data_IF_788122392292
#
_entry.id   IF_788122392292
#
_cell.length_a   1.000
_cell.length_b   1.000
_cell.length_c   1.000
_cell.angle_alpha   90.00
_cell.angle_beta   90.00
_cell.angle_gamma   90.00
#
_symmetry.space_group_name_H-M   'P 1'
#
loop_
_entity.id
_entity.type
_entity.pdbx_description
1 polymer ?
#
# COMPACT_ATOMS: atom_id res chain seq x y z
N UNK A 1 4.11 20.12 -4.97
CA UNK A 1 4.48 19.76 -6.50
C UNK A 1 4.18 17.98 -6.34
N UNK A 2 3.90 16.96 -7.17
CA UNK A 2 3.58 16.19 -6.84
C UNK A 2 4.79 14.93 -6.90
N UNK A 3 4.90 14.36 -5.15
CA UNK A 3 6.19 13.67 -5.58
C UNK A 3 6.06 12.28 -5.99
N UNK A 4 7.07 12.09 -6.88
CA UNK A 4 6.75 10.81 -7.95
C UNK A 4 7.91 9.83 -7.84
N UNK A 5 6.98 8.48 -6.89
CA UNK A 5 7.80 7.41 -6.52
C UNK A 5 7.84 6.49 -8.00
N UNK A 6 9.39 6.48 -8.18
CA UNK A 6 8.79 4.78 -9.65
C UNK A 6 9.42 3.44 -9.20
N UNK A 7 8.64 2.55 -9.48
CA UNK A 7 8.91 1.33 -9.01
C UNK A 7 8.91 0.35 -10.59
N UNK A 8 10.15 0.00 -10.29
CA UNK A 8 10.47 -0.66 -11.84
C UNK A 8 10.89 -1.94 -11.45
N UNK A 9 10.33 -3.23 -12.48
CA UNK A 9 10.24 -4.35 -12.50
C UNK A 9 9.58 -5.31 -12.88
N UNK A 10 9.18 -6.43 -12.52
CA UNK A 10 8.17 -7.46 -13.20
C UNK A 10 6.83 -8.16 -12.66
N UNK A 11 6.05 -7.51 -13.64
CA UNK A 11 4.36 -8.07 -12.76
C UNK A 11 4.55 -9.37 -13.07
N UNK A 12 4.00 -10.10 -12.77
CA UNK A 12 3.40 -11.51 -12.81
C UNK A 12 2.43 -12.19 -12.85
N UNK A 13 1.59 -13.35 -13.42
CA UNK A 13 0.32 -13.90 -13.41
C UNK A 13 0.79 -14.87 -12.12
N UNK A 14 -0.17 -15.22 -11.11
CA UNK A 14 0.24 -16.50 -9.90
C UNK A 14 -1.30 -16.91 -10.36
N UNK A 15 -0.79 -18.49 -10.91
CA UNK A 15 -1.64 -19.67 -10.79
C UNK A 15 -1.72 -20.48 -9.60
N UNK A 16 -2.69 -20.42 -9.04
CA UNK A 16 -2.70 -21.43 -7.77
C UNK A 16 -3.76 -22.17 -7.75
N UNK A 17 -3.72 -22.95 -6.82
CA UNK A 17 -4.64 -24.01 -7.05
C UNK A 17 -5.78 -23.99 -5.72
N UNK A 18 -7.24 -23.52 -5.69
CA UNK A 18 -8.36 -23.53 -5.11
C UNK A 18 -9.23 -24.96 -5.03
N UNK A 19 -8.94 -25.88 -4.01
CA UNK A 19 -10.02 -26.92 -3.73
C UNK A 19 -9.78 -27.69 -5.27
N UNK A 20 -10.52 -27.69 -6.10
CA UNK A 20 -11.05 -28.20 -7.73
C UNK A 20 -10.42 -27.25 -8.86
N UNK A 21 -10.17 -25.99 -8.70
CA UNK A 21 -10.30 -25.16 -9.52
C UNK A 21 -8.52 -24.21 -9.59
N UNK A 22 -7.92 -24.02 -10.67
CA UNK A 22 -7.48 -23.05 -10.44
C UNK A 22 -7.22 -21.47 -10.22
N UNK A 23 -7.16 -20.44 -10.01
CA UNK A 23 -7.33 -19.08 -9.72
C UNK A 23 -6.19 -18.35 -10.23
N UNK A 24 -6.63 -17.45 -10.47
CA UNK A 24 -5.65 -16.76 -11.53
C UNK A 24 -5.10 -15.38 -10.01
N UNK A 25 -4.31 -14.70 -9.73
CA UNK A 25 -3.97 -13.88 -9.45
C UNK A 25 -2.53 -12.88 -9.77
N UNK A 26 -1.59 -12.13 -9.22
CA UNK A 26 -0.59 -11.53 -9.85
C UNK A 26 -0.24 -11.05 -8.78
N UNK A 27 1.37 -10.95 -9.03
CA UNK A 27 2.51 -10.33 -8.18
C UNK A 27 3.75 -10.39 -8.64
N UNK A 28 4.75 -10.60 -8.02
CA UNK A 28 5.99 -9.65 -8.59
C UNK A 28 6.78 -9.09 -7.47
N UNK A 29 7.62 -9.01 -7.14
CA UNK A 29 8.26 -8.25 -6.01
C UNK A 29 7.76 -6.81 -6.01
N UNK A 30 8.57 -6.34 -7.00
CA UNK A 30 8.22 -4.80 -7.07
C UNK A 30 6.93 -4.20 -7.23
N UNK A 31 6.11 -5.11 -7.65
CA UNK A 31 4.17 -4.53 -8.05
C UNK A 31 4.29 -5.44 -6.33
N UNK A 32 4.53 -6.03 -5.86
CA UNK A 32 4.02 -5.91 -4.52
C UNK A 32 4.19 -5.08 -3.66
N UNK A 33 5.59 -4.27 -3.73
CA UNK A 33 6.17 -3.18 -3.42
C UNK A 33 4.79 -1.88 -3.81
N UNK A 34 4.92 -1.35 -4.75
CA UNK A 34 4.84 -0.61 -5.62
C UNK A 34 3.12 -0.40 -4.87
N UNK A 35 2.28 -1.62 -4.86
CA UNK A 35 1.02 -1.52 -4.31
C UNK A 35 0.95 -1.28 -2.69
N UNK A 36 1.73 -1.70 -1.83
CA UNK A 36 1.91 -1.31 -0.71
C UNK A 36 2.18 0.18 -0.65
N UNK A 37 3.14 0.67 -1.14
CA UNK A 37 3.66 2.05 -1.17
C UNK A 37 2.24 2.92 -1.48
N UNK A 38 1.56 2.33 -2.63
CA UNK A 38 0.28 3.10 -3.24
C UNK A 38 -0.72 3.16 -2.13
N UNK A 39 -1.10 2.21 -1.45
CA UNK A 39 -1.50 2.15 -0.77
C UNK A 39 -1.53 2.82 0.84
N UNK A 40 -0.17 2.90 0.98
CA UNK A 40 0.30 3.94 2.30
C UNK A 40 0.65 5.43 2.01
N UNK A 41 0.49 5.79 1.13
CA UNK A 41 0.46 7.40 0.54
C UNK A 41 -1.21 7.38 0.13
N UNK A 42 -1.80 6.87 0.20
CA UNK A 42 -3.01 7.39 0.16
C UNK A 42 -3.63 8.97 1.00
N UNK A 43 -3.73 9.80 0.09
CA UNK A 43 -4.63 11.26 0.47
C UNK A 43 -3.34 12.19 0.58
N UNK A 44 -2.35 11.42 -0.19
CA UNK A 44 -0.94 12.60 0.03
C UNK A 44 -0.88 13.04 -1.37
N UNK A 45 0.07 13.72 -1.73
CA UNK A 45 0.95 14.79 -2.51
C UNK A 45 1.80 13.76 -3.27
N UNK A 46 1.37 12.46 -3.39
CA UNK A 46 2.80 11.86 -3.69
C UNK A 46 1.88 10.36 -4.76
N UNK A 47 2.83 10.08 -6.09
CA UNK A 47 2.27 9.62 -7.27
C UNK A 47 3.16 8.09 -7.30
N UNK A 48 2.52 7.13 -6.75
CA UNK A 48 3.27 6.15 -7.19
C UNK A 48 3.05 5.06 -8.47
N UNK A 49 4.06 5.46 -9.62
CA UNK A 49 4.19 4.87 -10.85
C UNK A 49 4.97 3.68 -10.79
N UNK A 50 4.39 2.82 -12.11
CA UNK A 50 4.95 1.14 -12.24
C UNK A 50 5.47 0.99 -13.62
N UNK A 51 6.90 0.89 -13.70
CA UNK A 51 7.51 1.27 -15.21
C UNK A 51 8.00 -0.57 -15.33
N UNK A 52 7.24 -0.80 -16.44
CA UNK A 52 6.98 -2.40 -16.70
C UNK A 52 6.66 -2.38 -18.21
N UNK A 53 7.32 -3.66 -18.50
CA UNK A 53 6.67 -3.73 -19.93
C UNK A 53 5.59 -5.39 -19.85
N UNK A 54 4.96 -5.36 -20.32
CA UNK A 54 3.54 -6.18 -20.35
C UNK A 54 2.96 -6.41 -22.11
N UNK A 55 2.49 -7.77 -22.01
CA UNK A 55 1.81 -8.00 -23.65
C UNK A 55 0.61 -7.61 -23.79
N UNK A 56 -0.01 -7.81 -24.85
CA UNK A 56 -1.67 -7.05 -25.48
C UNK A 56 -2.45 -8.44 -24.73
N UNK A 57 -2.33 -9.14 -23.92
CA UNK A 57 -3.45 -10.12 -23.44
C UNK A 57 -3.91 -9.87 -22.63
N UNK A 58 -5.13 -11.24 -22.09
CA UNK A 58 -5.99 -10.65 -21.35
C UNK A 58 -6.00 -10.63 -19.66
N UNK A 59 -4.09 -11.50 -19.67
CA UNK A 59 -3.85 -11.87 -18.45
C UNK A 59 -2.68 -9.69 -18.28
N UNK A 60 -2.54 -9.41 -19.20
CA UNK A 60 -1.82 -8.44 -19.40
C UNK A 60 -2.81 -7.04 -18.79
N UNK A 61 -3.77 -7.34 -19.52
CA UNK A 61 -5.09 -6.38 -19.35
C UNK A 61 -5.58 -6.14 -17.43
N UNK A 62 -5.68 -7.36 -17.37
CA UNK A 62 -5.76 -8.06 -15.71
C UNK A 62 -4.61 -7.19 -14.60
N UNK A 63 -3.86 -7.08 -15.32
CA UNK A 63 -2.52 -7.16 -14.65
C UNK A 63 -3.00 -5.21 -14.54
N UNK A 64 -3.25 -4.75 -15.38
CA UNK A 64 -3.20 -3.64 -15.68
C UNK A 64 -4.43 -2.62 -14.60
N UNK A 65 -5.57 -3.38 -14.85
CA UNK A 65 -6.52 -3.00 -14.26
C UNK A 65 -6.49 -2.98 -12.53
N UNK A 66 -5.89 -4.19 -12.15
CA UNK A 66 -5.32 -3.92 -10.86
C UNK A 66 -4.03 -2.97 -10.56
N UNK A 67 -3.56 -2.89 -11.25
CA UNK A 67 -2.79 -1.56 -10.95
C UNK A 67 -3.29 -0.05 -10.40
N UNK A 68 -4.14 -0.35 -11.73
CA UNK A 68 -5.01 0.87 -11.96
C UNK A 68 -5.98 1.17 -10.60
N UNK A 69 -6.55 -0.05 -10.21
CA UNK A 69 -7.49 0.00 -8.77
C UNK A 69 -6.27 0.19 -7.31
N UNK A 70 -5.51 -0.57 -7.74
CA UNK A 70 -4.42 -0.39 -6.04
C UNK A 70 -4.29 1.12 -6.33
N UNK A 71 -4.50 2.50 -7.15
CA UNK A 71 -4.00 3.76 -7.32
C UNK A 71 -2.39 3.78 -7.86
N UNK A 72 -2.08 2.90 -7.84
CA UNK A 72 -0.88 2.76 -9.37
C UNK A 72 -0.84 3.47 -10.72
N UNK A 73 -0.16 4.79 -10.71
CA UNK A 73 -0.10 5.14 -12.41
C UNK A 73 0.98 4.09 -13.40
N UNK A 74 -0.17 4.28 -14.49
CA UNK A 74 0.51 3.14 -15.48
C UNK A 74 1.31 3.80 -16.66
N UNK A 75 1.35 5.15 -16.78
CA UNK A 75 1.52 5.87 -18.03
C UNK A 75 2.71 5.26 -18.61
N UNK A 76 3.81 4.79 -18.20
CA UNK A 76 4.72 4.08 -18.21
C UNK A 76 4.90 2.80 -18.37
N UNK A 77 3.65 1.64 -18.29
CA UNK A 77 3.71 0.92 -18.72
C UNK A 77 3.29 0.32 -20.28
N UNK A 78 4.77 -0.05 -20.63
CA UNK A 78 4.84 -0.33 -22.33
C UNK A 78 4.14 -1.95 -22.22
N UNK A 79 2.93 -1.88 -23.55
CA UNK A 79 2.21 -2.87 -24.45
C UNK A 79 3.36 -3.59 -25.46
N UNK A 80 3.81 -4.46 -25.16
CA UNK A 80 4.79 -5.13 -26.49
C UNK A 80 3.63 -6.24 -27.36
N UNK A 81 3.44 -6.07 -28.36
CA UNK A 81 2.83 -7.25 -29.29
C UNK A 81 3.10 -8.36 -29.73
N UNK A 82 4.44 -8.72 -29.49
CA UNK A 82 5.25 -10.25 -29.70
C UNK A 82 5.59 -11.05 -28.36
N UNK A 83 4.81 -10.44 -27.01
CA UNK A 83 5.29 -11.15 -26.07
C UNK A 83 4.18 -10.41 -24.80
N UNK A 84 4.33 -11.50 -24.00
CA UNK A 84 2.80 -11.62 -23.06
C UNK A 84 3.50 -11.25 -21.32
N UNK A 85 2.94 -11.18 -20.41
CA UNK A 85 3.18 -11.06 -19.06
C UNK A 85 3.68 -12.77 -18.32
N UNK A 86 4.67 -12.97 -17.97
CA UNK A 86 5.83 -13.96 -16.79
C UNK A 86 4.29 -14.52 -16.47
N UNK A 87 4.34 -15.93 -16.12
CA UNK A 87 3.47 -16.58 -15.72
C UNK A 87 4.34 -17.58 -14.43
N UNK A 88 3.60 -17.41 -13.45
CA UNK A 88 4.14 -18.89 -12.23
C UNK A 88 3.16 -19.50 -11.13
N UNK A 89 3.15 -20.61 -10.87
CA UNK A 89 2.71 -21.57 -10.57
C UNK A 89 2.78 -22.23 -8.71
N UNK A 90 1.72 -21.96 -8.20
CA UNK A 90 2.37 -22.38 -6.56
C UNK A 90 1.71 -23.74 -6.72
N UNK A 91 2.43 -24.62 -6.39
CA UNK A 91 1.68 -25.82 -5.43
C UNK A 91 2.23 -26.29 -4.27
N UNK A 92 1.26 -25.96 -3.23
CA UNK A 92 1.39 -26.69 -2.18
C UNK A 92 1.47 -28.11 -2.07
N UNK A 93 2.76 -28.85 -1.55
CA UNK A 93 2.53 -30.41 -1.29
C UNK A 93 1.17 -30.46 0.05
N UNK A 94 1.70 -31.90 0.16
CA UNK A 94 0.35 -32.55 1.48
C UNK A 94 1.00 -32.16 2.58
N UNK A 95 2.44 -31.13 3.57
CA UNK A 95 3.32 -30.90 4.68
C UNK A 95 2.81 -29.26 3.92
N UNK A 96 1.94 -28.85 3.66
CA UNK A 96 2.50 -27.52 2.95
C UNK A 96 3.49 -26.16 2.42
N UNK A 97 4.52 -27.49 1.96
CA UNK A 97 5.78 -26.80 1.34
C UNK A 97 5.23 -26.15 -0.15
N UNK A 98 5.96 -25.02 -0.07
CA UNK A 98 5.85 -24.17 -1.58
C UNK A 98 6.75 -24.50 -2.20
N UNK A 99 6.20 -25.07 -4.01
CA UNK A 99 7.15 -25.30 -5.24
C UNK A 99 6.62 -24.23 -6.07
N UNK A 100 7.35 -23.54 -6.58
CA UNK A 100 7.07 -22.30 -7.81
C UNK A 100 7.60 -23.34 -9.12
N UNK A 101 6.79 -23.40 -10.30
CA UNK A 101 7.00 -23.70 -11.43
C UNK A 101 6.94 -22.07 -12.33
N UNK A 102 7.96 -21.51 -13.22
CA UNK A 102 7.63 -20.27 -13.76
C UNK A 102 7.85 -20.68 -15.27
N UNK A 103 7.13 -19.38 -16.02
CA UNK A 103 6.96 -19.52 -17.05
C UNK A 103 7.65 -18.06 -18.02
N UNK A 104 8.47 -17.46 -17.52
CA UNK A 104 8.53 -16.00 -17.48
C UNK A 104 9.60 -15.61 -18.69
N UNK A 105 10.70 -16.79 -19.38
CA UNK A 105 11.64 -16.22 -19.91
C UNK A 105 11.11 -15.34 -20.96
N UNK A 106 10.07 -14.97 -21.55
CA UNK A 106 9.65 -14.44 -22.77
C UNK A 106 8.72 -13.40 -22.64
N UNK A 107 9.16 -12.80 -20.73
CA UNK A 107 7.94 -12.14 -20.59
C UNK A 107 8.47 -10.13 -21.07
N UNK A 108 7.54 -9.95 -21.51
CA UNK A 108 7.85 -8.43 -22.34
C UNK A 108 8.54 -8.02 -21.11
N UNK A 109 8.72 -8.02 -19.81
CA UNK A 109 9.06 -7.01 -18.83
C UNK A 109 11.15 -7.50 -19.22
N UNK A 110 11.48 -8.21 -19.48
CA UNK A 110 12.72 -8.02 -19.71
C UNK A 110 13.07 -7.38 -21.29
N UNK A 111 11.94 -6.82 -22.11
CA UNK A 111 12.65 -5.79 -23.31
C UNK A 111 12.59 -4.73 -22.63
N UNK A 112 12.68 -3.94 -21.19
CA UNK A 112 12.85 -2.81 -20.55
C UNK A 112 14.36 -2.22 -21.05
N UNK A 113 14.39 -1.36 -21.45
CA UNK A 113 15.74 -0.92 -21.48
C UNK A 113 16.75 -1.43 -22.79
N UNK A 114 15.80 -2.09 -23.72
CA UNK A 114 16.30 -2.72 -25.02
C UNK A 114 17.07 -2.01 -26.00
N UNK A 115 16.77 -0.19 -25.66
CA UNK A 115 17.54 0.70 -26.68
C UNK A 115 17.58 2.06 -26.08
N UNK A 116 18.45 2.70 -26.54
CA UNK A 116 18.72 3.73 -25.97
C UNK A 116 17.59 4.77 -25.98
N UNK A 117 16.41 4.82 -26.72
CA UNK A 117 15.20 5.35 -27.09
C UNK A 117 14.04 5.00 -26.53
N UNK A 118 14.14 3.32 -25.34
CA UNK A 118 13.62 3.09 -24.54
C UNK A 118 12.55 4.22 -23.88
N UNK A 119 11.09 3.69 -23.83
CA UNK A 119 10.15 4.79 -22.82
C UNK A 119 10.66 4.94 -21.54
N UNK A 120 10.89 3.60 -21.16
CA UNK A 120 11.11 3.71 -19.37
C UNK A 120 12.39 4.34 -19.22
N UNK A 121 12.94 4.79 -20.06
CA UNK A 121 14.42 6.05 -19.54
C UNK A 121 13.61 6.94 -19.40
N UNK A 122 12.87 7.57 -20.43
CA UNK A 122 12.45 8.55 -20.07
C UNK A 122 11.40 8.97 -18.61
N UNK A 123 10.76 8.54 -18.66
CA UNK A 123 10.27 8.23 -16.87
C UNK A 123 11.15 8.17 -15.80
N UNK A 124 12.23 7.49 -15.85
CA UNK A 124 13.12 8.23 -14.81
C UNK A 124 13.33 9.75 -14.79
N UNK A 125 13.63 10.41 -15.67
CA UNK A 125 13.60 11.62 -15.51
C UNK A 125 12.47 12.83 -14.54
N UNK A 126 11.53 12.02 -14.45
CA UNK A 126 10.24 12.61 -13.61
C UNK A 126 10.41 12.37 -12.21
N UNK A 127 11.04 11.07 -11.86
CA UNK A 127 11.41 10.43 -10.31
C UNK A 127 11.57 11.24 -9.74
N UNK A 128 11.44 11.71 -8.71
CA UNK A 128 11.83 12.33 -7.34
C UNK A 128 12.41 11.13 -6.59
N UNK A 129 12.00 9.63 -6.86
CA UNK A 129 12.18 8.74 -5.88
C UNK A 129 12.14 7.49 -7.13
N UNK A 130 13.59 6.16 -6.99
CA UNK A 130 13.53 5.56 -7.88
C UNK A 130 13.46 3.93 -6.94
N UNK A 131 13.00 2.96 -7.26
CA UNK A 131 12.97 1.50 -6.70
C UNK A 131 12.70 0.47 -7.58
N UNK A 132 13.87 -0.45 -7.42
CA UNK A 132 13.96 -1.41 -8.07
C UNK A 132 14.78 -2.83 -7.44
N UNK A 133 14.52 -3.85 -7.88
CA UNK A 133 15.21 -5.08 -6.80
C UNK A 133 16.40 -5.39 -7.81
N UNK A 134 17.05 -6.43 -7.15
CA UNK A 134 17.83 -7.66 -7.95
C UNK A 134 17.47 -8.46 -8.80
N UNK A 135 15.57 -8.86 -8.70
CA UNK A 135 14.87 -9.23 -9.85
C UNK A 135 15.04 -8.20 -10.86
N UNK A 136 14.79 -7.02 -10.80
CA UNK A 136 14.82 -6.63 -11.82
C UNK A 136 15.77 -6.68 -12.85
N UNK A 137 17.21 -6.57 -12.15
CA UNK A 137 18.49 -6.50 -12.76
C UNK A 137 18.57 -7.86 -13.25
N UNK A 138 17.92 -9.22 -13.14
CA UNK A 138 18.54 -10.81 -13.57
C UNK A 138 17.85 -11.09 -14.43
N UNK A 139 16.23 -9.93 -14.75
CA UNK A 139 15.71 -10.39 -16.19
C UNK A 139 16.03 -9.49 -16.83
N UNK A 140 16.74 -8.57 -17.15
CA UNK A 140 17.42 -7.94 -18.44
C UNK A 140 19.03 -8.70 -18.45
N UNK A 141 19.02 -7.96 -20.18
CA UNK A 141 19.84 -8.01 -20.72
C UNK A 141 21.03 -7.23 -20.26
N UNK A 142 22.30 -7.48 -20.40
CA UNK A 142 23.69 -6.89 -19.58
C UNK A 142 23.87 -5.30 -20.52
N UNK A 143 23.31 -5.06 -21.64
CA UNK A 143 23.04 -3.52 -22.24
C UNK A 143 21.97 -3.18 -21.71
N UNK A 144 20.68 -3.39 -20.82
CA UNK A 144 19.58 -2.78 -20.45
C UNK A 144 20.02 -2.63 -19.32
N UNK A 145 20.62 -3.45 -18.41
CA UNK A 145 21.28 -3.19 -17.24
C UNK A 145 22.23 -1.78 -17.31
N UNK A 146 23.15 -1.94 -18.24
CA UNK A 146 24.12 -0.83 -18.05
C UNK A 146 22.95 0.28 -18.99
N UNK A 147 22.31 0.35 -19.21
CA UNK A 147 21.39 1.66 -19.73
C UNK A 147 20.74 2.09 -18.74
N UNK A 148 19.97 1.31 -17.84
CA UNK A 148 19.32 1.60 -16.54
C UNK A 148 20.31 2.09 -15.38
N UNK A 149 21.15 1.55 -15.23
CA UNK A 149 22.16 2.01 -14.39
C UNK A 149 22.79 3.58 -14.61
N UNK A 150 23.56 3.54 -16.19
CA UNK A 150 23.61 5.09 -16.55
C UNK A 150 22.84 6.40 -16.25
N UNK A 151 21.21 5.85 -16.59
CA UNK A 151 20.31 6.59 -16.26
C UNK A 151 20.12 7.32 -14.79
N UNK A 152 19.83 6.03 -14.02
CA UNK A 152 19.97 6.12 -12.67
C UNK A 152 21.14 7.33 -12.02
N UNK A 153 21.91 7.05 -12.29
CA UNK A 153 23.60 7.48 -11.85
C UNK A 153 23.91 8.72 -12.22
N UNK A 154 22.82 9.15 -13.61
CA UNK A 154 23.25 10.11 -13.94
C UNK A 154 22.43 11.20 -13.29
N UNK A 155 20.74 10.79 -13.20
CA UNK A 155 19.88 11.30 -12.47
C UNK A 155 20.03 11.80 -11.22
N UNK A 156 20.98 11.07 -10.43
CA UNK A 156 21.59 11.14 -8.88
C UNK A 156 21.78 12.74 -8.71
N UNK A 157 22.57 13.22 -9.98
CA UNK A 157 23.17 14.86 -9.99
C UNK A 157 22.28 15.67 -9.68
N UNK A 158 20.84 15.27 -10.09
CA UNK A 158 19.98 15.81 -10.08
C UNK A 158 18.92 16.18 -8.90
N UNK A 159 18.94 15.44 -8.20
CA UNK A 159 18.15 15.02 -6.84
C UNK A 159 17.53 13.69 -6.40
N UNK A 160 17.75 13.29 -7.60
CA UNK A 160 16.95 11.47 -7.60
C UNK A 160 17.81 10.67 -6.42
N UNK A 161 16.35 9.94 -5.88
CA UNK A 161 16.92 9.33 -4.73
C UNK A 161 16.93 7.97 -5.64
N UNK A 162 17.82 6.19 -5.16
CA UNK A 162 17.53 5.70 -5.49
C UNK A 162 17.38 5.10 -4.32
N UNK A 163 16.36 3.85 -4.28
CA UNK A 163 16.19 2.75 -3.59
C UNK A 163 16.38 1.36 -3.76
N UNK A 164 16.96 0.66 -3.17
CA UNK A 164 17.48 -0.95 -4.05
C UNK A 164 17.60 -1.92 -3.26
N UNK A 165 16.95 -2.73 -3.23
CA UNK A 165 16.58 -4.23 -2.46
C UNK A 165 17.18 -5.75 -3.53
N UNK A 166 18.25 -6.54 -3.06
CA UNK A 166 19.25 -7.07 -3.34
C UNK A 166 18.27 -8.10 -3.93
N UNK A 167 17.44 -9.01 -3.25
CA UNK A 167 16.18 -9.34 -3.66
C UNK A 167 16.96 -10.76 -4.23
N UNK A 168 17.64 -11.55 -3.69
CA UNK A 168 18.98 -12.09 -4.92
C UNK A 168 17.65 -13.64 -4.83
N UNK A 169 18.07 -14.20 -6.23
CA UNK A 169 17.33 -15.05 -6.63
C UNK A 169 17.87 -16.10 -7.54
N UNK A 170 18.74 -16.92 -6.90
CA UNK A 170 19.75 -17.98 -7.62
C UNK A 170 19.80 -18.08 -9.24
N UNK A 171 18.42 -18.75 -9.38
CA UNK A 171 18.02 -19.44 -10.72
C UNK A 171 17.47 -18.11 -11.75
N UNK A 172 17.24 -17.04 -11.18
CA UNK A 172 17.64 -15.97 -12.52
C UNK A 172 18.86 -15.30 -13.32
N UNK A 173 19.79 -15.90 -11.99
CA UNK A 173 21.15 -15.64 -12.48
C UNK A 173 22.20 -16.48 -13.21
N UNK A 174 22.94 -16.15 -14.47
CA UNK A 174 23.53 -17.11 -15.12
C UNK A 174 24.48 -18.15 -14.40
N UNK A 175 24.85 -17.00 -13.75
CA UNK A 175 26.25 -17.39 -12.37
C UNK A 175 26.47 -16.54 -11.28
N UNK A 176 26.47 -16.68 -9.89
CA UNK A 176 26.27 -16.31 -8.34
C UNK A 176 27.83 -14.87 -9.18
N UNK A 177 28.48 -15.15 -9.93
CA UNK A 177 29.76 -14.18 -9.70
C UNK A 177 29.19 -13.28 -10.77
N UNK A 178 28.11 -13.05 -11.50
CA UNK A 178 27.25 -12.08 -12.00
C UNK A 178 26.52 -11.73 -11.27
N UNK A 179 25.37 -11.75 -10.27
CA UNK A 179 24.83 -11.78 -9.36
C UNK A 179 25.43 -10.75 -8.68
N UNK A 180 26.28 -11.30 -8.21
CA UNK A 180 27.54 -10.33 -7.28
C UNK A 180 28.10 -9.23 -7.77
N UNK A 181 28.30 -9.09 -9.19
CA UNK A 181 29.35 -8.17 -9.82
C UNK A 181 27.86 -7.01 -10.05
N UNK A 182 27.02 -7.52 -10.24
CA UNK A 182 25.75 -6.35 -10.92
C UNK A 182 24.89 -5.82 -9.69
N UNK A 183 25.02 -6.46 -8.75
CA UNK A 183 24.29 -6.06 -7.50
C UNK A 183 25.31 -5.61 -6.48
N UNK A 184 26.56 -5.83 -6.61
CA UNK A 184 27.57 -4.37 -5.84
C UNK A 184 27.83 -3.20 -7.04
N UNK A 185 27.95 -3.33 -8.42
CA UNK A 185 27.54 -1.78 -8.92
C UNK A 185 26.43 -1.36 -8.67
N UNK A 186 24.89 -1.73 -8.33
CA UNK A 186 23.75 -0.84 -8.26
C UNK A 186 23.77 -0.43 -6.61
N UNK A 187 24.64 -1.20 -5.50
CA UNK A 187 24.58 -1.16 -4.24
C UNK A 187 25.24 1.12 -4.55
N UNK A 188 26.36 0.81 -5.47
CA UNK A 188 27.54 2.18 -5.45
C UNK A 188 26.55 3.06 -5.44
N UNK A 189 25.51 3.36 -6.02
CA UNK A 189 24.09 4.01 -7.31
C UNK A 189 23.24 4.57 -5.94
N UNK A 190 22.92 3.60 -4.77
CA UNK A 190 22.31 3.03 -3.78
C UNK A 190 21.80 4.55 -2.62
N UNK A 191 20.73 5.22 -3.01
CA UNK A 191 20.59 6.22 -1.38
C UNK A 191 20.27 5.58 -0.49
N UNK A 192 19.14 4.65 -0.45
CA UNK A 192 18.46 3.53 -0.23
C UNK A 192 18.27 2.43 0.04
N UNK A 193 19.16 2.16 1.06
CA UNK A 193 19.21 -0.01 1.16
C UNK A 193 18.24 -0.44 1.84
N UNK A 194 17.76 -1.81 1.30
CA UNK A 194 16.69 -2.15 1.28
C UNK A 194 16.66 -3.83 1.26
N UNK A 195 17.99 -4.23 2.24
CA UNK A 195 18.56 -5.71 1.75
C UNK A 195 17.87 -6.52 2.61
N UNK A 196 18.18 -8.31 2.73
CA UNK A 196 17.23 -9.22 3.35
C UNK A 196 18.68 -9.97 3.54
N UNK A 197 18.57 -10.66 5.30
CA UNK A 197 20.00 -10.72 5.91
C UNK A 197 20.33 -11.89 5.30
N UNK A 198 19.11 -12.96 4.50
CA UNK A 198 19.42 -13.82 3.82
C UNK A 198 19.72 -14.42 2.47
N UNK A 199 19.41 -13.04 1.36
CA UNK A 199 20.14 -12.70 0.43
C UNK A 199 21.46 -12.50 0.19
N UNK A 200 21.98 -11.39 1.46
CA UNK A 200 22.77 -10.96 1.20
C UNK A 200 24.11 -11.87 2.04
N UNK A 201 23.38 -12.70 3.13
CA UNK A 201 24.28 -13.83 3.38
C UNK A 201 24.74 -14.97 2.46
N UNK A 202 23.77 -15.40 1.12
CA UNK A 202 23.62 -16.11 0.62
C UNK A 202 24.67 -16.22 -0.70
N UNK A 203 24.66 -14.29 -1.11
CA UNK A 203 25.52 -14.30 -2.46
C UNK A 203 26.45 -13.56 -1.73
N UNK A 204 26.99 -12.96 -0.67
CA UNK A 204 28.62 -12.30 -0.45
C UNK A 204 28.94 -13.15 0.52
N UNK A 205 28.39 -13.83 1.04
CA UNK A 205 28.93 -14.91 2.24
C UNK A 205 29.14 -14.23 3.32
N UNK A 206 28.70 -13.23 4.09
CA UNK A 206 28.85 -12.86 5.08
C UNK A 206 28.31 -13.74 6.27
N UNK A 207 28.61 -13.30 7.47
CA UNK A 207 28.63 -14.09 8.70
C UNK A 207 27.40 -12.88 9.78
N UNK A 208 27.35 -11.87 10.13
CA UNK A 208 27.21 -10.82 10.90
C UNK A 208 26.08 -10.09 9.86
N UNK A 209 25.27 -9.62 10.88
CA UNK A 209 24.80 -8.42 10.41
C UNK A 209 25.11 -6.90 10.31
N UNK A 210 26.31 -7.05 11.14
CA UNK A 210 26.82 -5.87 11.26
C UNK A 210 27.74 -5.34 10.22
N UNK A 211 28.24 -6.79 9.38
CA UNK A 211 28.92 -7.04 8.49
C UNK A 211 28.46 -6.53 7.05
N UNK A 212 27.60 -7.18 6.90
CA UNK A 212 26.74 -6.31 5.53
C UNK A 212 26.15 -5.13 5.76
N UNK A 213 25.88 -4.81 7.07
CA UNK A 213 25.64 -3.10 6.92
C UNK A 213 26.72 -2.57 6.70
N UNK A 214 28.04 -2.84 7.19
CA UNK A 214 29.23 -1.93 7.19
C UNK A 214 29.51 -2.03 5.37
N UNK A 215 29.52 -3.35 4.82
CA UNK A 215 29.87 -3.56 3.23
C UNK A 215 28.61 -2.34 2.74
N UNK A 216 27.24 -2.20 2.83
CA UNK A 216 26.73 -1.98 2.21
C UNK A 216 26.75 0.03 2.10
N UNK A 217 27.18 0.33 3.67
CA UNK A 217 27.05 1.74 3.77
C UNK A 217 29.10 1.99 2.64
N UNK A 218 29.54 0.55 3.06
CA UNK A 218 30.94 1.47 2.36
C UNK A 218 31.07 1.65 0.71
N UNK A 219 29.94 0.86 -0.03
CA UNK A 219 29.62 1.71 -1.39
C UNK A 219 28.62 2.82 -1.53
N UNK A 220 28.35 3.32 -0.76
CA UNK A 220 27.95 4.62 -0.45
C UNK A 220 26.07 4.83 -0.18
N UNK A 221 25.31 3.93 0.15
CA UNK A 221 24.16 3.90 1.06
C UNK A 221 24.20 4.60 2.49
N UNK A 222 23.47 5.70 2.24
CA UNK A 222 22.96 6.72 3.31
C UNK A 222 21.57 6.28 4.34
N UNK A 223 20.70 5.52 3.97
CA UNK A 223 19.89 5.44 4.76
C UNK A 223 18.99 4.00 4.47
N UNK A 224 18.26 3.65 4.99
CA UNK A 224 17.50 2.23 4.70
C UNK A 224 17.36 1.06 5.94
N UNK A 225 17.15 -0.02 5.66
CA UNK A 225 16.99 -0.86 6.62
C UNK A 225 17.24 -2.61 6.01
N UNK A 226 18.13 -3.40 6.66
CA UNK A 226 18.58 -4.32 6.57
C UNK A 226 17.47 -5.04 7.68
N UNK A 227 16.51 -6.10 6.61
CA UNK A 227 15.46 -7.15 7.16
C UNK A 227 16.41 -8.02 7.95
N UNK A 228 15.69 -8.52 8.98
CA UNK A 228 16.46 -9.36 9.55
C UNK A 228 15.11 -10.24 10.18
N UNK A 229 13.86 -10.70 9.40
CA UNK A 229 12.72 -11.50 9.79
C UNK A 229 11.73 -11.01 11.18
N UNK A 230 11.94 -11.67 12.24
CA UNK A 230 11.33 -12.14 13.17
C UNK A 230 11.78 -11.02 14.51
N UNK A 231 13.23 -10.90 14.48
CA UNK A 231 14.44 -10.51 14.76
C UNK A 231 13.76 -8.60 14.55
N UNK A 232 13.16 -7.89 13.39
CA UNK A 232 13.05 -7.07 13.22
C UNK A 232 14.10 -6.04 12.49
N UNK A 233 14.11 -5.00 11.36
CA UNK A 233 15.36 -4.68 11.01
C UNK A 233 16.32 -3.43 11.86
N UNK A 234 17.64 -3.61 10.97
CA UNK A 234 18.38 -3.05 11.54
C UNK A 234 18.65 -1.63 10.70
N UNK A 235 18.70 -0.53 11.13
CA UNK A 235 19.17 0.91 10.47
C UNK A 235 20.36 0.80 9.62
N UNK A 236 20.51 1.34 8.39
CA UNK A 236 21.29 1.42 7.82
C UNK A 236 21.66 2.96 7.48
N UNK A 237 22.44 3.69 7.84
CA UNK A 237 23.87 2.63 9.03
C UNK A 237 23.47 2.34 10.17
N UNK A 238 24.03 1.54 10.80
CA UNK A 238 23.27 1.25 12.47
C UNK A 238 23.36 2.15 13.19
N UNK A 239 22.21 2.44 13.99
CA UNK A 239 21.93 2.94 15.16
C UNK A 239 22.02 2.83 16.43
N UNK A 240 22.19 3.53 17.29
CA UNK A 240 22.33 3.17 18.52
C UNK A 240 20.95 3.10 19.75
N UNK A 241 19.88 3.82 18.36
CA UNK A 241 17.96 3.93 18.79
C UNK A 241 17.83 2.09 18.83
N UNK A 242 17.70 1.18 19.51
CA UNK A 242 17.25 -0.03 20.05
C UNK A 242 15.74 0.27 20.00
N UNK A 243 14.89 -0.17 18.85
CA UNK A 243 13.95 -0.12 18.82
C UNK A 243 13.95 -1.68 19.33
N UNK A 244 12.30 -1.74 19.41
CA UNK A 244 11.73 -3.67 19.97
C UNK A 244 10.44 -3.70 19.02
N UNK A 245 10.96 -4.47 17.84
CA UNK A 245 10.15 -4.75 16.74
C UNK A 245 8.86 -6.09 17.23
N UNK A 246 7.59 -5.74 17.36
CA UNK A 246 6.58 -6.25 17.74
C UNK A 246 6.48 -7.31 16.34
N UNK A 247 7.14 -8.73 16.95
CA UNK A 247 6.56 -10.23 16.10
C UNK A 247 5.38 -10.21 15.70
N UNK A 248 4.57 -10.71 14.62
CA UNK A 248 3.27 -11.21 14.34
C UNK A 248 3.17 -12.35 15.72
N UNK A 249 1.60 -11.94 15.68
CA UNK A 249 0.86 -13.45 16.58
C UNK A 249 1.31 -14.85 16.08
N UNK A 250 0.69 -14.75 14.32
CA UNK A 250 1.12 -15.83 14.00
C UNK A 250 1.60 -15.64 12.77
N UNK A 251 2.60 -16.81 12.27
CA UNK A 251 2.70 -16.38 10.70
C UNK A 251 1.73 -17.64 9.96
N UNK A 252 1.12 -17.35 8.80
CA UNK A 252 0.61 -18.00 7.99
C UNK A 252 1.56 -18.02 6.97
N UNK A 253 2.30 -17.28 6.09
CA UNK A 253 2.56 -16.78 4.90
C UNK A 253 3.67 -16.37 4.88
N UNK A 254 4.81 -15.91 4.54
CA UNK A 254 5.83 -14.92 4.18
C UNK A 254 5.95 -14.49 3.26
N UNK A 255 5.16 -14.99 1.90
CA UNK A 255 5.06 -14.33 0.94
C UNK A 255 5.06 -13.08 0.80
N UNK A 256 5.21 -11.96 0.00
CA UNK A 256 5.31 -10.33 0.78
C UNK A 256 5.59 -9.73 1.84
N UNK A 257 6.09 -10.19 2.67
CA UNK A 257 6.27 -9.54 4.00
C UNK A 257 7.94 -8.69 3.47
N UNK A 258 9.05 -9.03 2.91
CA UNK A 258 9.63 -8.06 2.21
C UNK A 258 9.33 -6.94 1.38
N UNK A 259 8.53 -7.46 0.51
CA UNK A 259 8.35 -6.43 -0.86
C UNK A 259 7.03 -5.11 0.31
N UNK A 260 6.15 -5.65 0.75
CA UNK A 260 5.61 -4.78 1.50
C UNK A 260 6.04 -4.16 2.84
N UNK A 261 7.21 -4.23 3.50
CA UNK A 261 8.22 -3.59 4.45
C UNK A 261 8.80 -2.80 3.13
N UNK A 262 8.96 -2.94 2.18
CA UNK A 262 9.38 -2.01 1.29
C UNK A 262 8.55 -0.76 0.71
N UNK A 263 7.53 -1.27 0.59
CA UNK A 263 6.39 -0.40 0.02
C UNK A 263 5.90 0.64 1.38
N UNK A 264 6.05 0.07 2.23
CA UNK A 264 5.45 1.15 3.63
C UNK A 264 6.61 1.91 4.05
N UNK A 265 8.00 1.55 3.80
CA UNK A 265 9.27 2.34 4.02
C UNK A 265 9.38 3.08 3.13
N UNK A 266 9.34 3.15 2.00
CA UNK A 266 9.17 3.81 0.41
C UNK A 266 8.42 4.99 0.89
N UNK A 267 7.23 5.02 1.06
CA UNK A 267 5.96 5.59 1.19
C UNK A 267 6.00 6.46 2.62
N UNK A 268 6.72 6.12 3.99
CA UNK A 268 7.23 6.77 5.03
C UNK A 268 8.21 7.94 4.56
N UNK A 269 8.86 7.69 4.06
CA UNK A 269 10.70 8.48 3.50
C UNK A 269 9.71 9.32 2.91
N UNK A 270 9.16 9.21 1.40
CA UNK A 270 8.45 10.55 0.40
C UNK A 270 7.42 11.08 1.47
N UNK A 271 7.12 10.83 2.73
CA UNK A 271 6.07 11.58 3.90
C UNK A 271 6.81 11.73 4.46
N UNK A 272 8.02 12.77 4.21
CA UNK A 272 9.29 13.13 4.87
C UNK A 272 9.97 12.61 6.80
N UNK A 273 9.15 11.40 6.75
CA UNK A 273 9.51 11.15 7.90
C UNK A 273 10.77 10.49 8.61
N UNK A 274 11.19 9.98 9.71
CA UNK A 274 12.37 9.65 9.84
C UNK A 274 12.86 8.44 9.34
N UNK A 275 14.15 7.62 9.03
CA UNK A 275 14.10 6.28 9.20
C UNK A 275 13.37 5.26 9.91
N UNK A 276 14.02 6.03 11.09
CA UNK A 276 13.45 5.31 12.23
C UNK A 276 11.82 4.91 12.08
N UNK A 277 10.98 6.20 11.80
CA UNK A 277 9.79 5.68 12.13
C UNK A 277 8.93 4.97 10.56
N UNK A 278 9.92 5.36 9.65
CA UNK A 278 9.16 4.52 8.36
C UNK A 278 9.60 2.95 8.62
N UNK A 279 10.55 2.56 9.28
CA UNK A 279 11.41 1.39 10.19
C UNK A 279 10.02 0.31 10.68
N UNK A 280 9.73 1.24 12.17
CA UNK A 280 8.55 0.49 12.49
C UNK A 280 7.48 0.70 11.33
N UNK A 281 6.88 1.88 10.60
CA UNK A 281 5.47 1.21 10.03
C UNK A 281 5.71 0.26 9.00
N UNK A 282 6.96 0.05 8.42
CA UNK A 282 7.15 -0.77 7.39
C UNK A 282 7.15 -2.47 7.94
N UNK A 283 7.77 -2.75 9.62
CA UNK A 283 7.36 -3.74 10.12
C UNK A 283 6.11 -3.85 10.60
N UNK A 284 5.40 -2.85 10.95
CA UNK A 284 4.21 -3.44 11.30
C UNK A 284 3.35 -3.82 10.65
N UNK A 285 3.54 -3.44 9.26
CA UNK A 285 2.96 -3.59 7.75
C UNK A 285 2.97 -5.50 7.70
N UNK A 286 4.76 -5.61 7.30
CA UNK A 286 5.07 -6.66 7.40
C UNK A 286 4.83 -7.69 8.31
N UNK A 287 4.59 -7.60 9.51
CA UNK A 287 3.95 -8.11 10.69
C UNK A 287 2.69 -8.60 10.49
N UNK A 288 1.76 -7.60 9.55
CA UNK A 288 0.25 -7.85 9.36
C UNK A 288 0.43 -8.76 8.31
N UNK A 289 1.08 -8.95 7.42
CA UNK A 289 0.86 -8.97 6.14
C UNK A 289 1.45 -10.47 6.15
N UNK A 290 2.50 -11.44 7.01
CA UNK A 290 2.80 -12.33 7.19
C UNK A 290 1.21 -13.41 7.61
N UNK A 291 0.22 -12.68 8.05
CA UNK A 291 -0.46 -13.16 8.91
C UNK A 291 -1.91 -13.80 8.31
N UNK A 292 -1.59 -13.79 6.97
CA UNK A 292 -2.45 -13.95 5.72
C UNK A 292 -1.82 -14.55 4.33
N UNK A 293 -2.96 -15.54 4.04
CA UNK A 293 -1.91 -16.08 3.13
C UNK A 293 -1.93 -15.18 1.99
N UNK A 294 -1.06 -15.61 0.83
CA UNK A 294 -0.87 -14.62 -0.87
C UNK A 294 0.17 -13.16 -0.15
N UNK A 295 0.81 -12.45 -1.38
CA UNK A 295 1.42 -11.48 -0.95
C UNK A 295 1.06 -10.40 -0.62
N UNK A 296 -0.33 -10.29 -1.32
CA UNK A 296 -0.97 -8.67 -1.53
C UNK A 296 -2.15 -8.87 -0.42
N UNK A 297 -2.03 -8.64 0.92
CA UNK A 297 -3.45 -8.33 1.73
C UNK A 297 -4.28 -7.63 1.07
N UNK A 298 -5.85 -8.69 1.10
CA UNK A 298 -6.70 -8.21 0.52
C UNK A 298 -7.20 -6.67 0.86
N UNK A 299 -7.57 -6.02 0.20
CA UNK A 299 -8.05 -4.42 0.71
C UNK A 299 -9.14 -4.87 1.86
N UNK A 300 -8.90 -4.48 2.94
CA UNK A 300 -10.59 -4.44 3.53
C UNK A 300 -11.25 -3.77 2.89
N UNK A 301 -12.12 -4.46 2.23
CA UNK A 301 -13.38 -3.99 1.94
C UNK A 301 -13.54 -2.64 2.35
N UNK A 302 -14.24 -1.66 1.66
CA UNK A 302 -14.44 -0.44 2.68
C UNK A 302 -15.42 -1.01 2.41
N UNK A 303 -16.10 -1.32 4.13
CA UNK A 303 -16.85 -1.69 4.56
C UNK A 303 -18.63 -1.05 3.72
N UNK A 304 -19.22 -1.56 3.12
CA UNK A 304 -20.28 -1.39 2.04
C UNK A 304 -20.99 -0.01 2.85
N UNK A 305 -20.44 1.24 2.74
CA UNK A 305 -20.84 2.09 4.34
C UNK A 305 -22.32 2.16 4.10
N UNK A 306 -22.56 1.48 5.38
CA UNK A 306 -24.69 1.67 5.58
C UNK A 306 -24.91 3.08 5.05
N UNK A 307 -25.32 3.71 4.10
CA UNK A 307 -25.64 5.16 4.30
C UNK A 307 -27.37 5.27 4.79
N UNK A 308 -27.32 6.27 5.64
CA UNK A 308 -28.66 6.40 6.30
C UNK A 308 -28.94 7.43 6.21
N UNK A 309 -30.17 7.74 5.95
CA UNK A 309 -30.67 8.84 5.97
C UNK A 309 -32.09 9.15 6.73
N UNK A 310 -32.05 10.15 7.42
CA UNK A 310 -33.20 10.75 8.26
C UNK A 310 -33.72 11.98 8.27
N UNK A 311 -34.87 12.27 8.22
CA UNK A 311 -35.75 13.42 8.41
C UNK A 311 -36.03 13.80 9.97
N UNK A 312 -36.21 14.98 10.26
CA UNK A 312 -36.89 15.29 11.23
C UNK A 312 -37.28 17.15 11.01
N UNK A 313 -38.15 17.60 12.23
CA UNK A 313 -38.32 19.04 11.97
C UNK A 313 -37.41 19.82 12.97
N UNK A 314 -36.82 21.11 12.77
CA UNK A 314 -36.37 22.20 13.25
C UNK A 314 -37.91 23.58 13.76
N UNK A 315 -37.80 23.46 15.37
CA UNK A 315 -38.34 24.39 15.46
C UNK A 315 -38.25 25.83 15.62
N UNK A 316 -39.21 26.40 14.16
CA UNK A 316 -38.69 27.91 13.79
C UNK A 316 -37.42 28.92 15.26
N UNK A 317 -38.03 29.18 16.33
CA UNK A 317 -38.33 29.46 17.21
C UNK A 317 -36.20 29.73 17.54
N UNK A 318 -35.87 28.04 17.11
CA UNK A 318 -34.62 27.91 17.96
C UNK A 318 -33.76 27.82 16.46
N UNK A 319 -33.99 28.24 15.60
CA UNK A 319 -33.09 28.22 14.17
C UNK A 319 -31.86 28.85 14.66
N UNK A 320 -31.33 30.09 15.15
CA UNK A 320 -30.23 30.34 14.89
C UNK A 320 -29.27 29.68 16.19
N UNK A 321 -30.26 29.10 17.25
CA UNK A 321 -29.36 28.53 17.99
C UNK A 321 -29.19 26.90 17.52
N UNK A 322 -29.83 26.26 17.27
CA UNK A 322 -29.08 25.30 16.18
C UNK A 322 -28.33 25.00 15.45
N UNK A 323 -28.14 26.31 14.48
CA UNK A 323 -26.99 26.48 13.82
C UNK A 323 -25.87 27.01 14.45
N UNK A 324 -25.79 27.36 15.52
CA UNK A 324 -24.79 28.10 16.51
C UNK A 324 -23.93 26.80 16.85
N UNK A 325 -24.39 26.02 17.45
CA UNK A 325 -24.66 24.35 18.29
C UNK A 325 -23.58 23.83 17.33
N UNK A 326 -24.68 23.69 16.28
CA UNK A 326 -23.98 22.49 15.11
C UNK A 326 -22.48 23.13 13.89
N UNK A 327 -22.77 24.33 14.19
CA UNK A 327 -21.43 24.79 13.98
C UNK A 327 -19.77 24.49 14.93
N UNK A 328 -19.97 24.45 15.95
CA UNK A 328 -19.08 24.15 16.87
C UNK A 328 -19.53 22.70 17.62
N UNK A 329 -19.59 21.86 17.36
CA UNK A 329 -19.70 21.11 18.06
C UNK A 329 -18.99 20.04 18.91
N UNK A 330 -19.46 19.85 20.11
CA UNK A 330 -18.54 19.65 21.20
C UNK A 330 -17.68 18.80 20.70
N UNK A 331 -16.23 18.37 21.25
CA UNK A 331 -15.44 17.25 20.53
C UNK A 331 -15.66 16.25 21.20
N UNK A 332 -16.26 15.82 22.43
CA UNK A 332 -16.53 14.49 22.85
C UNK A 332 -17.48 13.45 22.22
N UNK A 333 -18.72 14.40 21.71
CA UNK A 333 -19.77 13.73 20.93
C UNK A 333 -18.96 13.23 19.67
N UNK A 334 -17.96 14.19 19.02
CA UNK A 334 -17.74 13.87 17.44
C UNK A 334 -16.44 12.75 17.50
N UNK A 335 -16.17 12.35 18.90
CA UNK A 335 -15.17 11.72 19.30
C UNK A 335 -15.83 10.06 19.72
N UNK A 336 -17.11 10.51 19.79
CA UNK A 336 -17.96 9.28 20.63
C UNK A 336 -18.71 8.39 18.84
N UNK A 337 -18.88 9.48 17.95
CA UNK A 337 -19.53 9.43 16.69
C UNK A 337 -18.29 8.51 15.64
N UNK A 338 -17.23 8.90 16.12
CA UNK A 338 -16.20 8.25 15.43
C UNK A 338 -15.59 7.16 15.80
N UNK A 339 -16.03 6.87 17.27
CA UNK A 339 -15.31 5.49 18.26
C UNK A 339 -16.31 4.64 17.36
N UNK A 340 -17.66 4.85 17.40
CA UNK A 340 -18.60 4.28 16.80
C UNK A 340 -19.32 3.73 15.38
N UNK A 341 -18.21 3.96 14.36
CA UNK A 341 -18.07 3.86 13.07
C UNK A 341 -18.84 4.98 12.49
N UNK A 342 -19.21 5.86 12.47
CA UNK A 342 -20.09 7.36 12.05
C UNK A 342 -19.37 8.41 11.43
N UNK A 343 -19.23 8.13 9.93
CA UNK A 343 -18.53 8.76 9.18
C UNK A 343 -19.29 9.98 8.11
N UNK A 344 -18.73 10.37 7.86
CA UNK A 344 -19.58 11.56 6.69
C UNK A 344 -20.75 12.30 7.00
N UNK A 345 -20.77 12.62 8.06
CA UNK A 345 -22.35 12.52 8.77
C UNK A 345 -22.35 14.51 8.08
N UNK A 346 -23.51 14.69 7.61
CA UNK A 346 -23.98 16.30 7.64
C UNK A 346 -25.53 16.04 7.85
N UNK A 347 -26.16 17.09 8.66
CA UNK A 347 -27.32 17.99 8.40
C UNK A 347 -28.04 18.88 7.64
N UNK A 348 -28.52 18.85 6.67
CA UNK A 348 -29.59 19.97 5.87
C UNK A 348 -30.56 20.42 6.10
N UNK A 349 -31.16 21.81 5.96
CA UNK A 349 -31.60 22.01 6.70
C UNK A 349 -32.36 22.96 4.71
N UNK A 350 -34.14 22.69 5.20
CA UNK A 350 -35.06 23.49 3.93
C UNK A 350 -36.21 24.34 4.89
N UNK A 351 -35.96 25.35 4.23
CA UNK A 351 -36.86 26.81 4.63
C UNK A 351 -38.00 26.68 3.60
N UNK A 352 -39.25 27.15 3.68
CA UNK A 352 -39.84 27.50 4.79
C UNK A 352 -40.39 26.37 5.71
N UNK A 353 -39.89 25.31 5.41
CA UNK A 353 -40.62 24.05 6.31
C UNK A 353 -40.06 23.25 7.43
N UNK A 354 -38.93 24.05 7.54
CA UNK A 354 -38.46 23.65 8.56
C UNK A 354 -37.72 22.46 8.86
N UNK A 355 -37.35 21.65 7.53
CA UNK A 355 -37.06 20.43 7.23
C UNK A 355 -35.74 20.06 7.73
N UNK A 356 -34.97 19.09 8.36
CA UNK A 356 -33.80 18.87 8.39
C UNK A 356 -33.90 17.66 7.80
N UNK A 357 -32.91 17.19 7.19
CA UNK A 357 -32.33 16.11 6.50
C UNK A 357 -30.84 15.32 7.11
N UNK A 358 -30.77 14.50 8.09
CA UNK A 358 -29.43 13.88 8.52
C UNK A 358 -29.07 13.02 7.40
N UNK A 359 -27.66 12.73 7.35
CA UNK A 359 -27.08 12.05 6.12
C UNK A 359 -25.97 11.07 7.18
N UNK A 360 -25.69 10.18 7.27
CA UNK A 360 -24.26 9.60 7.39
C UNK A 360 -23.87 8.45 6.93
N UNK A 361 -22.65 7.76 7.10
CA UNK A 361 -22.07 6.66 6.78
C UNK A 361 -22.04 5.67 7.95
N UNK A 362 -22.18 4.46 7.83
CA UNK A 362 -21.95 3.87 8.75
C UNK A 362 -20.87 2.94 8.52
N UNK A 363 -19.85 2.84 9.21
CA UNK A 363 -18.83 1.69 8.28
C UNK A 363 -18.46 0.24 9.22
N UNK A 364 -19.08 0.82 10.45
CA UNK A 364 -19.04 -0.90 11.89
C UNK A 364 -19.55 -1.84 11.28
N UNK A 365 -19.32 -3.19 12.40
CA UNK A 365 -20.16 -4.50 11.92
C UNK A 365 -21.19 -4.64 12.85
N UNK A 366 -21.69 -3.95 13.65
CA UNK A 366 -22.88 -4.05 14.65
C UNK A 366 -23.10 -2.65 15.53
N UNK A 367 -24.20 -2.37 14.44
CA UNK A 367 -24.81 -0.75 14.47
C UNK A 367 -25.31 -0.86 15.57
N UNK A 368 -26.28 -1.78 16.69
CA UNK A 368 -27.00 -1.58 17.64
C UNK A 368 -26.08 -1.68 18.68
N UNK A 369 -24.88 -2.53 18.87
CA UNK A 369 -23.94 -2.26 20.06
C UNK A 369 -23.42 -0.64 19.67
N UNK A 370 -22.93 0.09 18.58
CA UNK A 370 -22.29 0.93 18.60
C UNK A 370 -23.51 2.35 18.69
N UNK A 371 -24.65 1.95 18.35
CA UNK A 371 -25.43 2.98 18.95
C UNK A 371 -25.76 2.95 20.30
N UNK A 372 -25.73 1.66 21.11
CA UNK A 372 -26.09 1.35 22.35
C UNK A 372 -24.65 1.73 23.34
N UNK A 373 -23.46 2.01 22.32
CA UNK A 373 -22.49 3.11 23.21
C UNK A 373 -22.52 4.33 23.08
N UNK A 374 -23.12 4.95 21.68
CA UNK A 374 -23.40 6.54 21.63
C UNK A 374 -24.58 6.98 22.96
N UNK A 375 -26.27 6.15 22.78
CA UNK A 375 -26.68 6.59 23.96
C UNK A 375 -26.38 6.30 25.51
N UNK A 376 -25.43 5.76 25.92
CA UNK A 376 -24.72 5.01 27.10
C UNK A 376 -23.62 6.04 27.10
N UNK A 377 -23.30 7.04 26.52
CA UNK A 377 -22.22 7.82 26.67
C UNK A 377 -22.51 9.32 27.65
N UNK A 378 -21.86 9.84 28.19
CA UNK A 378 -22.66 10.97 29.68
C UNK A 378 -22.46 12.06 28.32
N UNK A 379 -21.32 12.26 27.60
CA UNK A 379 -21.15 13.64 27.13
C UNK A 379 -22.13 14.39 26.03
N UNK A 380 -22.56 12.69 25.30
CA UNK A 380 -23.91 12.56 24.29
C UNK A 380 -25.18 13.05 25.04
N UNK A 381 -25.67 12.54 25.69
CA UNK A 381 -26.22 12.57 26.14
C UNK A 381 -26.97 14.13 26.98
N UNK A 382 -26.07 14.83 27.63
CA UNK A 382 -25.57 16.09 27.96
C UNK A 382 -26.43 17.32 26.85
N UNK A 383 -25.68 16.43 25.36
CA UNK A 383 -25.52 17.18 24.38
C UNK A 383 -27.06 16.99 23.67
N UNK A 384 -27.83 15.88 23.87
CA UNK A 384 -28.84 15.41 23.39
C UNK A 384 -30.14 16.53 24.69
N UNK A 385 -29.50 16.77 25.70
CA UNK A 385 -30.60 17.50 27.02
C UNK A 385 -30.69 18.76 26.22
N UNK A 386 -30.01 19.48 25.77
CA UNK A 386 -29.92 21.05 24.97
C UNK A 386 -30.32 20.67 23.67
N UNK A 387 -29.93 19.91 22.59
CA UNK A 387 -30.62 19.59 21.34
C UNK A 387 -32.25 19.32 21.36
N UNK A 388 -32.55 18.38 21.49
CA UNK A 388 -33.67 17.65 22.00
C UNK A 388 -34.65 18.62 21.81
N UNK A 389 -34.90 19.77 22.98
CA UNK A 389 -36.02 20.45 23.17
C UNK A 389 -35.84 21.37 21.56
N UNK A 390 -35.28 22.12 20.90
CA UNK A 390 -35.06 22.16 19.02
C UNK A 390 -36.19 22.04 18.86
N UNK A 391 -36.18 20.28 18.55
CA UNK A 391 -36.48 19.55 17.44
C UNK A 391 -37.77 18.87 17.80
N UNK A 392 -38.54 18.86 16.26
CA UNK A 392 -39.89 18.78 16.41
C UNK A 392 -40.08 17.40 15.57
N UNK A 393 -39.80 16.07 16.44
CA UNK A 393 -40.03 14.44 15.84
C UNK A 393 -41.26 14.24 15.01
N UNK A 394 -40.95 13.80 13.76
CA UNK A 394 -42.83 13.94 13.45
C UNK A 394 -43.55 12.41 13.75
N UNK A 395 -44.61 12.65 13.89
CA UNK A 395 -45.76 11.64 14.15
C UNK A 395 -45.46 10.11 13.99
N UNK A 396 -45.36 10.31 12.56
CA UNK A 396 -45.31 8.88 11.40
C UNK A 396 -43.73 8.24 11.75
N UNK A 397 -42.95 8.47 12.80
CA UNK A 397 -41.61 7.82 13.09
C UNK A 397 -42.45 6.53 13.56
N UNK A 398 -41.45 5.85 13.20
CA UNK A 398 -41.65 4.16 14.07
C UNK A 398 -41.23 4.25 15.32
N UNK A 399 -41.50 3.19 16.25
CA UNK A 399 -41.52 3.05 18.08
C UNK A 399 -40.44 3.37 18.12
N UNK A 400 -39.69 3.69 18.96
CA UNK A 400 -38.06 4.13 19.60
C UNK A 400 -37.57 5.06 18.22
N UNK A 401 -38.01 5.52 17.66
CA UNK A 401 -37.28 6.79 16.61
C UNK A 401 -37.36 8.07 17.31
N UNK A 402 -36.19 8.79 17.12
CA UNK A 402 -36.14 10.40 17.11
C UNK A 402 -35.76 10.71 15.63
N UNK A 403 -35.31 10.80 14.68
CA UNK A 403 -35.59 10.97 13.70
C UNK A 403 -36.15 9.67 13.14
N UNK A 404 -36.97 10.11 11.74
CA UNK A 404 -37.71 9.66 10.90
C UNK A 404 -36.79 8.41 9.99
N UNK A 405 -36.16 7.54 10.04
CA UNK A 405 -35.42 6.56 8.76
C UNK A 405 -36.40 7.14 7.53
N UNK A 406 -35.38 7.14 6.55
CA UNK A 406 -35.58 6.93 5.76
C UNK A 406 -35.12 5.79 4.43
N UNK A 407 -35.78 5.29 3.66
CA UNK A 407 -34.63 4.65 2.49
C UNK A 407 -34.03 5.12 1.73
N UNK A 408 -32.71 4.24 1.05
CA UNK A 408 -32.07 4.60 -0.15
C UNK A 408 -32.69 4.15 -1.15
N UNK A 409 -33.10 5.06 -1.91
CA UNK A 409 -33.69 4.42 -3.62
C UNK A 409 -32.86 4.63 -4.18
N UNK A 410 -32.00 5.24 -4.69
CA UNK A 410 -30.78 5.32 -5.25
C UNK A 410 -29.41 5.92 -4.52
N UNK A 411 -28.24 5.12 -5.36
CA UNK A 411 -26.98 5.75 -4.98
C UNK A 411 -26.09 5.26 -6.59
N UNK A 412 -25.18 6.72 -7.13
CA UNK A 412 -24.21 6.34 -7.83
C UNK A 412 -23.11 6.61 -6.89
N UNK A 413 -22.25 5.20 -7.55
CA UNK A 413 -20.67 5.25 -6.00
C UNK A 413 -19.90 6.20 -6.83
#
# INVERSE_FOLDING_TARGET
MTYNILCIGEPLAEISRRASDLAVAFGGDTLNTAIYCARSVQNRDIAVHYVTAIGEDTLSDAVLELMTREGIQTDHVSRDPNRQIGIYAIQNDENGERSFHYWRDASAARAMFATDTSPHLAAIEMADLVYLSGITLAILTPNARDRLWNALAAHRASGLKVAFDSNYRPKLWDATTTARREITRFWEITDIALPSYEDEADLFGDKTTSGIVNRIVATGAQSGALKCGDAGPLLIPLSDDIENFAKADRVVDTTGAGDSFNGAYLAAIAADKTQAEAAVEAHALAARVVTHQGAILPRVAASKANRMGSVIRLRPEHLDEYKRLHADVWPGVLSRLKASHFTNYSIYLKKPEFLMFGYFEYTGSDFEADNAAIAADPITQEWWAVCGPMQDPFETRADGEWWAEMEEVFHLA
#
